data_IF_113636447037
#
_entry.id   IF_113636447037
#
_cell.length_a   1.000
_cell.length_b   1.000
_cell.length_c   1.000
_cell.angle_alpha   90.00
_cell.angle_beta   90.00
_cell.angle_gamma   90.00
#
_symmetry.space_group_name_H-M   'P 1'
#
loop_
_entity.id
_entity.type
_entity.pdbx_description
1 polymer ?
#
# COMPACT_ATOMS: atom_id res chain seq x y z
N UNK A 1 20.20 9.58 -5.34
CA UNK A 1 19.48 8.45 -5.80
C UNK A 1 20.43 7.55 -5.72
N UNK A 2 22.09 7.45 -6.07
CA UNK A 2 22.68 6.11 -6.25
C UNK A 2 23.55 6.31 -4.67
N UNK A 3 23.08 7.29 -4.11
CA UNK A 3 23.62 7.64 -2.61
C UNK A 3 23.42 6.53 -1.67
N UNK A 4 22.44 5.86 -1.90
CA UNK A 4 21.32 4.71 -1.16
C UNK A 4 21.72 3.89 -1.45
N UNK A 5 22.58 3.06 -2.61
CA UNK A 5 23.23 2.15 -2.85
C UNK A 5 24.65 1.38 -1.62
N UNK A 6 24.37 0.64 -1.08
CA UNK A 6 25.20 -0.09 -0.07
C UNK A 6 25.82 1.05 1.06
N UNK A 7 24.38 1.81 1.69
CA UNK A 7 24.15 2.48 3.24
C UNK A 7 23.86 0.92 3.96
N UNK A 8 24.46 1.53 4.83
CA UNK A 8 24.42 0.09 6.17
C UNK A 8 22.75 0.77 6.81
N UNK A 9 21.81 -0.17 6.83
CA UNK A 9 20.48 -0.10 6.89
C UNK A 9 20.59 0.70 8.51
N UNK A 10 21.20 0.71 9.18
CA UNK A 10 20.88 1.19 10.87
C UNK A 10 21.35 2.49 10.98
N UNK A 11 21.79 3.30 9.53
CA UNK A 11 21.82 4.77 9.23
C UNK A 11 20.38 5.32 8.75
N UNK A 12 19.53 4.10 8.16
CA UNK A 12 18.72 5.21 7.60
C UNK A 12 17.93 6.54 8.43
N UNK A 13 17.68 6.51 9.29
CA UNK A 13 17.19 7.70 10.39
C UNK A 13 17.89 8.56 10.34
N UNK A 14 19.03 9.18 9.54
CA UNK A 14 20.28 9.87 9.54
C UNK A 14 20.88 10.54 8.11
N UNK A 15 19.66 9.52 7.31
CA UNK A 15 20.15 9.88 5.99
C UNK A 15 18.90 11.55 5.95
N UNK A 16 19.87 12.31 4.78
CA UNK A 16 19.21 13.59 4.13
C UNK A 16 18.41 12.70 3.09
N UNK A 17 16.98 12.70 2.86
CA UNK A 17 16.03 12.39 1.97
C UNK A 17 16.13 13.82 0.96
N UNK A 18 16.41 14.89 1.39
CA UNK A 18 16.46 16.26 0.23
C UNK A 18 15.20 16.73 0.36
N UNK A 19 14.41 17.53 -0.74
CA UNK A 19 13.64 18.45 -0.21
C UNK A 19 12.23 17.48 -0.51
N UNK A 20 11.82 16.01 -0.46
CA UNK A 20 10.79 15.34 -0.47
C UNK A 20 9.86 15.40 0.63
N UNK A 21 8.27 15.84 0.22
CA UNK A 21 7.86 16.14 0.35
C UNK A 21 7.03 14.71 1.68
N UNK A 22 7.17 13.29 0.42
CA UNK A 22 7.01 12.15 1.31
C UNK A 22 7.87 11.34 0.80
N UNK A 23 8.45 10.43 2.06
CA UNK A 23 9.33 9.24 1.75
C UNK A 23 8.79 8.33 2.40
N UNK A 24 8.54 6.94 0.98
CA UNK A 24 7.86 5.75 1.61
C UNK A 24 9.33 4.68 1.71
N UNK A 25 9.66 4.16 2.95
CA UNK A 25 10.34 3.17 3.24
C UNK A 25 9.64 1.81 3.26
N UNK A 26 10.13 0.88 2.17
CA UNK A 26 9.79 -0.54 2.22
C UNK A 26 10.44 -1.46 2.54
N UNK A 27 9.63 -2.01 3.60
CA UNK A 27 10.28 -3.13 4.77
C UNK A 27 10.01 -4.38 4.59
N UNK A 28 11.24 -4.94 5.13
CA UNK A 28 10.97 -6.74 4.97
C UNK A 28 10.21 -7.21 6.16
N UNK A 29 9.57 -7.71 5.70
CA UNK A 29 8.45 -8.88 6.38
C UNK A 29 9.11 -8.75 8.24
N UNK A 30 7.50 -9.19 8.82
CA UNK A 30 7.80 -9.56 9.99
C UNK A 30 8.93 -8.53 11.16
N UNK A 31 9.50 -8.94 12.24
CA UNK A 31 10.30 -7.92 13.04
C UNK A 31 11.80 -7.92 12.74
N UNK A 32 12.65 -9.04 12.26
CA UNK A 32 13.84 -9.14 12.02
C UNK A 32 14.63 -7.72 11.62
N UNK A 33 15.74 -8.04 11.86
CA UNK A 33 17.00 -6.74 12.05
C UNK A 33 16.76 -5.26 10.82
N UNK A 34 16.19 -6.07 9.88
CA UNK A 34 15.83 -4.91 8.66
C UNK A 34 14.71 -4.20 8.91
N UNK A 35 13.59 -4.76 9.33
CA UNK A 35 12.23 -4.58 9.66
C UNK A 35 12.02 -3.39 10.48
N UNK A 36 12.84 -4.00 11.71
CA UNK A 36 13.13 -2.99 12.83
C UNK A 36 14.06 -1.64 12.25
N UNK A 37 15.53 -1.86 11.91
CA UNK A 37 16.00 -0.54 10.91
C UNK A 37 15.04 0.57 10.18
N UNK A 38 14.03 -0.08 9.60
CA UNK A 38 13.21 0.68 9.17
C UNK A 38 12.11 1.76 9.88
N UNK A 39 11.28 0.66 10.77
CA UNK A 39 10.17 0.98 11.73
C UNK A 39 11.31 2.09 12.49
N UNK A 40 12.91 2.13 13.28
CA UNK A 40 13.19 2.76 13.84
C UNK A 40 13.88 4.46 13.27
N UNK A 41 13.38 4.41 11.79
CA UNK A 41 13.80 5.57 10.64
C UNK A 41 12.31 6.21 10.38
N UNK A 42 11.05 5.37 10.42
CA UNK A 42 10.00 6.14 10.65
C UNK A 42 9.30 6.94 11.21
N UNK A 43 8.30 7.91 11.30
CA UNK A 43 7.69 8.52 11.95
C UNK A 43 5.95 7.86 11.83
N UNK A 44 5.44 7.54 10.85
CA UNK A 44 4.22 6.74 10.41
C UNK A 44 4.57 5.20 10.06
N UNK A 45 3.29 4.42 10.09
CA UNK A 45 3.46 3.44 9.62
C UNK A 45 1.82 2.89 9.06
N UNK A 46 2.43 2.29 7.74
CA UNK A 46 0.62 1.32 7.20
C UNK A 46 1.41 0.15 7.08
N UNK A 47 0.44 -0.76 7.93
CA UNK A 47 0.58 -2.35 7.82
C UNK A 47 -0.39 -2.63 6.50
N UNK A 48 0.18 -3.62 5.73
CA UNK A 48 -0.02 -4.40 4.90
C UNK A 48 -0.10 -5.91 4.69
N UNK A 49 -1.51 -6.15 4.77
CA UNK A 49 -2.09 -7.82 5.19
C UNK A 49 -2.80 -8.49 4.53
N UNK A 50 -2.99 -9.70 4.39
CA UNK A 50 -3.92 -10.80 3.46
C UNK A 50 -5.22 -11.04 4.48
N UNK A 51 -6.48 -11.37 3.95
CA UNK A 51 -7.37 -10.82 4.87
C UNK A 51 -7.62 -12.86 5.74
N UNK A 52 -6.40 -13.12 6.11
CA UNK A 52 -6.31 -14.52 6.57
C UNK A 52 -5.87 -14.08 8.48
N UNK A 53 -6.01 -14.73 9.22
CA UNK A 53 -5.51 -14.98 10.36
C UNK A 53 -4.03 -15.05 10.82
N UNK A 54 -2.99 -15.78 10.08
CA UNK A 54 -1.76 -15.81 10.01
C UNK A 54 -1.36 -14.38 9.27
N UNK A 55 -1.61 -13.96 8.51
CA UNK A 55 -0.94 -12.78 8.20
C UNK A 55 -1.81 -11.38 9.12
N UNK A 56 -2.89 -11.52 9.85
CA UNK A 56 -3.69 -10.32 10.67
C UNK A 56 -2.76 -10.10 11.62
N UNK A 57 -2.45 -12.11 12.65
CA UNK A 57 -1.58 -12.07 13.71
C UNK A 57 -0.43 -11.74 13.43
N UNK A 58 0.45 -11.32 12.70
CA UNK A 58 1.78 -10.31 12.55
C UNK A 58 1.69 -8.68 12.44
N UNK A 59 0.41 -8.43 11.82
CA UNK A 59 0.07 -7.27 12.35
C UNK A 59 0.04 -6.73 13.58
N UNK A 60 -1.22 -7.58 14.44
CA UNK A 60 -0.90 -7.14 15.46
C UNK A 60 0.58 -7.64 16.45
N UNK A 61 1.37 -8.11 16.23
CA UNK A 61 2.94 -8.20 17.10
C UNK A 61 3.51 -7.19 16.10
N UNK A 62 3.29 -6.53 14.94
CA UNK A 62 3.64 -5.33 14.45
C UNK A 62 3.82 -4.03 15.48
N UNK A 63 2.31 -3.79 15.40
CA UNK A 63 1.83 -3.08 15.79
C UNK A 63 2.28 -2.70 17.19
N UNK A 64 2.63 -3.47 18.10
CA UNK A 64 2.85 -3.54 19.34
C UNK A 64 4.36 -2.90 19.42
N UNK A 65 4.76 -3.59 18.72
CA UNK A 65 6.34 -3.34 18.64
C UNK A 65 6.41 -1.38 17.88
N UNK A 66 5.43 -0.95 16.73
CA UNK A 66 5.47 0.15 16.33
C UNK A 66 4.74 1.09 17.26
N UNK A 67 4.37 0.63 18.22
CA UNK A 67 3.78 1.66 19.54
C UNK A 67 5.06 1.74 20.41
N UNK A 68 5.75 0.75 20.83
CA UNK A 68 6.76 0.67 22.12
C UNK A 68 7.65 2.05 21.01
N UNK A 69 8.07 1.98 19.80
CA UNK A 69 8.87 2.83 19.11
C UNK A 69 8.38 4.18 18.76
N UNK A 70 6.79 4.23 19.35
CA UNK A 70 6.89 5.87 19.17
C UNK A 70 5.80 6.29 17.59
N UNK A 71 5.61 5.11 17.25
CA UNK A 71 5.49 5.29 15.83
C UNK A 71 3.73 5.48 15.35
N UNK A 72 2.93 6.80 14.84
CA UNK A 72 1.86 6.50 14.47
C UNK A 72 1.56 5.59 13.42
N UNK A 73 0.27 4.38 13.63
CA UNK A 73 -0.18 3.43 12.71
C UNK A 73 -1.15 3.99 12.10
N UNK A 74 -1.15 4.58 10.48
CA UNK A 74 -2.18 5.00 10.04
C UNK A 74 -3.37 4.36 9.62
N UNK A 75 -2.86 2.83 9.39
CA UNK A 75 -3.77 2.12 9.28
C UNK A 75 -3.68 0.45 8.57
N UNK A 76 -4.30 0.02 7.97
CA UNK A 76 -4.08 -1.29 7.56
C UNK A 76 -4.70 -1.50 6.06
N UNK A 77 -3.73 -1.80 4.94
CA UNK A 77 -4.46 -2.05 3.90
C UNK A 77 -4.47 -3.58 3.32
N UNK A 78 -5.94 -3.67 3.48
CA UNK A 78 -6.18 -5.30 3.20
C UNK A 78 -5.79 -5.97 1.83
N UNK A 79 -4.99 -6.60 1.51
CA UNK A 79 -4.44 -6.67 0.09
C UNK A 79 -4.82 -7.97 -0.40
N UNK A 80 -4.85 -8.44 -1.71
CA UNK A 80 -5.18 -9.77 -2.09
C UNK A 80 -6.88 -10.28 -1.64
N UNK A 81 -7.93 -9.30 -1.48
CA UNK A 81 -9.36 -9.69 -0.93
C UNK A 81 -9.68 -10.72 -2.40
N UNK A 82 -10.18 -11.45 -2.43
CA UNK A 82 -11.47 -12.43 -3.05
C UNK A 82 -12.88 -12.57 -2.63
N UNK A 83 -13.47 -11.90 -1.88
CA UNK A 83 -14.94 -12.29 -0.77
C UNK A 83 -14.47 -13.93 -0.87
N UNK A 84 -14.14 -14.61 -0.54
CA UNK A 84 -14.27 -16.16 -0.48
C UNK A 84 -14.78 -15.82 1.52
N UNK A 85 -15.18 -16.95 1.59
CA UNK A 85 -16.35 -17.16 2.82
C UNK A 85 -15.25 -17.56 4.21
N UNK A 86 -14.01 -17.57 3.42
CA UNK A 86 -12.72 -18.25 4.91
C UNK A 86 -11.99 -16.88 4.95
N UNK A 87 -11.91 -15.41 4.22
CA UNK A 87 -11.43 -14.35 4.25
C UNK A 87 -12.08 -13.51 5.92
N UNK A 88 -11.18 -13.13 6.37
CA UNK A 88 -11.71 -11.89 7.36
C UNK A 88 -12.31 -11.00 6.80
N UNK A 89 -13.28 -10.32 6.89
CA UNK A 89 -14.10 -9.22 6.69
C UNK A 89 -13.41 -7.77 7.23
N UNK A 90 -13.47 -6.60 7.02
CA UNK A 90 -13.14 -4.92 7.25
C UNK A 90 -13.59 -5.14 8.82
N UNK A 91 -14.48 -5.69 9.32
CA UNK A 91 -14.91 -5.33 10.67
C UNK A 91 -14.07 -6.34 11.57
N UNK A 92 -13.34 -7.64 11.58
CA UNK A 92 -13.22 -8.70 11.97
C UNK A 92 -11.09 -7.97 12.21
N UNK A 93 -11.20 -7.65 11.10
CA UNK A 93 -9.40 -6.89 11.12
C UNK A 93 -9.12 -6.09 12.14
N UNK A 94 -10.04 -4.86 11.95
CA UNK A 94 -10.36 -4.10 12.67
C UNK A 94 -10.56 -4.18 14.86
N UNK A 95 -11.16 -4.70 15.00
CA UNK A 95 -11.74 -5.43 16.37
C UNK A 95 -10.70 -6.09 16.21
N UNK A 96 -9.79 -7.45 15.56
CA UNK A 96 -8.82 -8.03 16.38
C UNK A 96 -7.20 -6.98 16.54
N UNK A 97 -7.00 -5.85 15.30
CA UNK A 97 -6.10 -4.92 16.03
C UNK A 97 -6.12 -4.17 16.31
N UNK A 98 -7.30 -3.24 16.55
CA UNK A 98 -7.31 -2.25 17.23
C UNK A 98 -7.14 -0.82 15.85
N UNK A 99 -7.07 -1.45 14.82
CA UNK A 99 -6.29 -0.21 13.84
C UNK A 99 -7.58 -0.24 12.90
N UNK A 100 -7.99 0.76 12.06
CA UNK A 100 -8.60 1.19 11.07
C UNK A 100 -8.05 0.10 10.06
N UNK A 101 -9.30 -0.40 8.88
CA UNK A 101 -9.09 -1.29 7.63
C UNK A 101 -8.88 0.84 6.86
N UNK A 102 -7.86 1.02 6.07
CA UNK A 102 -7.53 2.40 5.37
C UNK A 102 -7.71 2.27 4.02
N UNK A 103 -7.53 1.09 3.73
CA UNK A 103 -8.25 0.49 2.02
C UNK A 103 -8.22 -1.13 2.28
N UNK A 104 -8.88 -1.61 1.34
CA UNK A 104 -9.60 -2.93 0.32
C UNK A 104 -9.33 -2.91 -0.93
N UNK A 105 -7.56 -3.18 -1.11
CA UNK A 105 -7.37 -4.26 -2.64
C UNK A 105 -8.05 -5.38 -3.03
N UNK A 106 -8.19 -5.60 -3.70
CA UNK A 106 -8.55 -6.66 -4.71
C UNK A 106 -7.68 -7.78 -5.23
N UNK A 107 -7.78 -8.85 -5.04
CA UNK A 107 -6.86 -9.77 -5.87
C UNK A 107 -7.07 -9.33 -7.29
N UNK A 108 -6.22 -9.23 -8.42
CA UNK A 108 -6.42 -8.73 -9.75
C UNK A 108 -5.35 -9.16 -10.42
N UNK A 109 -5.31 -9.95 -11.64
CA UNK A 109 -4.75 -10.71 -12.49
C UNK A 109 -4.12 -9.61 -13.41
N UNK A 110 -3.96 -8.49 -13.50
CA UNK A 110 -3.50 -7.26 -13.52
C UNK A 110 -2.57 -6.26 -13.18
N UNK A 111 -2.17 -7.06 -11.64
CA UNK A 111 -1.11 -6.98 -11.36
C UNK A 111 -0.19 -7.82 -11.69
N UNK A 112 -0.34 -8.70 -11.66
CA UNK A 112 0.48 -10.10 -12.00
C UNK A 112 0.98 -9.83 -13.74
N UNK A 113 0.31 -9.01 -14.17
CA UNK A 113 0.53 -9.21 -15.69
C UNK A 113 1.70 -7.52 -15.79
N UNK A 114 0.85 -7.08 -14.94
CA UNK A 114 1.78 -5.72 -15.07
C UNK A 114 3.37 -6.08 -14.61
N UNK A 115 3.54 -6.65 -13.44
CA UNK A 115 5.04 -6.94 -13.33
C UNK A 115 5.50 -8.53 -14.73
N UNK A 116 5.09 -8.68 -15.27
CA UNK A 116 5.78 -9.69 -16.68
C UNK A 116 5.68 -8.00 -17.60
N UNK A 117 5.62 -6.67 -17.42
CA UNK A 117 5.45 -5.52 -18.55
C UNK A 117 6.43 -4.68 -17.73
N UNK A 118 7.26 -5.39 -16.68
CA UNK A 118 7.78 -4.32 -16.01
C UNK A 118 7.48 -2.55 -15.43
N UNK A 119 5.87 -3.04 -15.44
CA UNK A 119 5.22 -1.82 -15.22
C UNK A 119 4.11 -1.62 -13.89
N UNK A 120 4.40 -0.36 -13.47
CA UNK A 120 3.00 -0.42 -12.04
C UNK A 120 1.68 -0.61 -12.37
N UNK A 121 1.09 -1.23 -11.81
CA UNK A 121 -0.18 -1.83 -12.25
C UNK A 121 -1.22 -0.54 -12.54
N UNK A 122 -1.14 0.20 -11.91
CA UNK A 122 -1.60 1.68 -12.06
C UNK A 122 -1.66 2.83 -13.39
N UNK A 123 -0.36 2.35 -14.12
CA UNK A 123 0.18 2.44 -15.36
C UNK A 123 -0.24 1.89 -16.33
N UNK A 124 -0.16 0.73 -16.08
CA UNK A 124 -0.63 -0.73 -16.79
C UNK A 124 -2.01 -0.48 -17.17
N UNK A 125 -2.61 -1.08 -16.04
CA UNK A 125 -3.90 -1.20 -16.26
C UNK A 125 -5.01 -0.23 -15.42
N UNK A 126 -4.93 1.07 -15.54
CA UNK A 126 -5.18 2.28 -14.99
C UNK A 126 -6.86 1.88 -14.27
N UNK A 127 -7.59 1.39 -15.12
CA UNK A 127 -8.92 1.03 -14.77
C UNK A 127 -9.29 -0.19 -14.08
N UNK A 128 -8.89 -0.89 -14.01
CA UNK A 128 -8.30 -2.23 -12.96
C UNK A 128 -9.18 -1.86 -11.27
N UNK A 129 -9.77 -2.72 -11.01
CA UNK A 129 -9.89 -3.12 -9.31
C UNK A 129 -8.78 -2.47 -8.26
N UNK A 130 -8.03 -3.10 -8.83
CA UNK A 130 -6.90 -3.09 -7.78
C UNK A 130 -5.85 -1.86 -7.97
N UNK A 131 -6.08 -1.07 -9.31
CA UNK A 131 -5.22 0.37 -9.48
C UNK A 131 -6.20 1.50 -9.53
N UNK A 132 -7.35 0.92 -9.12
CA UNK A 132 -8.47 2.44 -8.45
C UNK A 132 -8.53 2.14 -6.92
N UNK A 133 -8.29 1.14 -6.26
CA UNK A 133 -8.20 1.23 -4.91
C UNK A 133 -7.09 1.46 -4.52
N UNK A 134 -5.45 1.38 -4.91
CA UNK A 134 -4.36 1.92 -5.26
C UNK A 134 -4.45 3.31 -4.96
N UNK A 135 -4.65 4.07 -5.97
CA UNK A 135 -5.12 5.34 -6.16
C UNK A 135 -6.09 6.14 -5.05
N UNK A 136 -6.98 5.22 -5.13
CA UNK A 136 -7.89 6.15 -3.84
C UNK A 136 -6.89 6.41 -2.69
N UNK A 137 -6.32 4.98 -2.40
CA UNK A 137 -5.78 5.48 -1.00
C UNK A 137 -4.59 5.96 -0.71
N UNK A 138 -3.86 6.45 -2.17
CA UNK A 138 -3.06 7.22 -2.47
C UNK A 138 -3.40 8.78 -1.96
N UNK A 139 -4.32 9.02 -2.68
CA UNK A 139 -5.27 10.51 -2.66
C UNK A 139 -5.94 10.58 -1.04
N UNK A 140 -6.66 9.28 -0.34
CA UNK A 140 -6.68 9.53 0.86
C UNK A 140 -5.35 9.88 1.91
N UNK A 141 -4.40 9.28 1.70
CA UNK A 141 -2.88 9.65 2.67
C UNK A 141 -2.56 11.15 2.22
N UNK A 142 -2.82 11.88 1.24
CA UNK A 142 -2.36 13.00 1.31
C UNK A 142 -3.22 14.05 1.18
N UNK A 143 -5.29 13.59 1.70
CA UNK A 143 -5.91 14.38 2.08
C UNK A 143 -6.63 14.81 0.92
N UNK A 144 -6.70 14.40 -0.59
CA UNK A 144 -7.03 14.72 -2.04
C UNK A 144 -8.11 13.51 -2.44
N UNK A 145 -9.08 14.19 -3.01
CA UNK A 145 -10.64 13.80 -3.57
C UNK A 145 -9.51 12.73 -5.07
N UNK A 146 -10.07 11.36 -5.13
CA UNK A 146 -9.38 10.65 -6.13
C UNK A 146 -11.02 10.39 -6.98
N UNK A 147 -10.77 10.76 -8.08
CA UNK A 147 -11.47 10.76 -9.55
C UNK A 147 -11.09 9.73 -10.26
N UNK A 148 -11.99 8.32 -10.58
CA UNK A 148 -11.43 7.87 -11.14
C UNK A 148 -11.25 7.98 -12.62
N UNK A 149 -10.48 7.57 -13.43
CA UNK A 149 -10.17 7.97 -15.14
C UNK A 149 -10.92 7.62 -15.59
N UNK A 150 -11.73 8.98 -16.75
CA UNK A 150 -12.61 8.80 -17.75
C UNK A 150 -12.31 7.79 -18.78
N UNK A 151 -13.25 6.42 -19.21
CA UNK A 151 -12.68 6.13 -20.04
C UNK A 151 -12.95 6.58 -21.11
N UNK A 152 -12.03 6.36 -22.13
CA UNK A 152 -11.95 7.45 -23.51
C UNK A 152 -12.68 6.64 -24.59
N UNK A 153 -13.65 5.62 -24.34
CA UNK A 153 -14.55 4.96 -25.12
C UNK A 153 -15.64 6.32 -25.98
N UNK A 154 -16.16 7.04 -25.30
CA UNK A 154 -17.18 7.89 -25.93
C UNK A 154 -16.35 8.84 -27.09
N UNK A 155 -14.87 9.28 -26.95
CA UNK A 155 -14.15 9.80 -28.36
C UNK A 155 -13.93 9.69 -29.16
N UNK A 156 -13.87 8.40 -29.34
CA UNK A 156 -13.52 7.64 -30.29
C UNK A 156 -15.02 7.24 -31.22
N UNK A 157 -15.90 7.08 -30.74
CA UNK A 157 -16.86 7.03 -31.47
C UNK A 157 -17.76 8.28 -31.91
N UNK A 158 -17.49 9.31 -31.27
CA UNK A 158 -17.85 10.67 -31.84
C UNK A 158 -16.97 11.27 -33.09
N UNK A 159 -15.68 10.38 -33.03
CA UNK A 159 -14.87 10.87 -34.33
C UNK A 159 -15.24 10.21 -35.30
N UNK A 160 -16.45 8.70 -35.60
CA UNK A 160 -16.15 8.26 -36.29
C UNK A 160 -17.90 9.09 -36.76
N UNK A 161 -18.74 9.62 -36.08
CA UNK A 161 -20.16 9.94 -36.52
C UNK A 161 -19.71 11.54 -37.36
N UNK A 162 -18.71 12.02 -37.15
CA UNK A 162 -17.94 13.20 -37.81
C UNK A 162 -17.02 13.40 -39.28
N UNK A 163 -17.42 12.45 -39.72
CA UNK A 163 -16.62 12.34 -40.95
C UNK A 163 -17.53 11.91 -42.37
#
# INVERSE_FOLDING_TARGET
MEELIGIDINKLKSLDFGNADIVLLDSAPGLGREAMSVLNACKEVIFVTTPFMNAVSDVIKCNRVAKYLGLEALGIVLNMWRKDFHELDEKDVEDLTGLPVIAKIPFDLNVQKSLAHRMPTVLFAPYSPASIEINKLAARLIGEAYSPPKRRFLFKLLRFLRK
#
